data_IF_490905220136
#
_entry.id   IF_490905220136
#
_cell.length_a   1.000
_cell.length_b   1.000
_cell.length_c   1.000
_cell.angle_alpha   90.00
_cell.angle_beta   90.00
_cell.angle_gamma   90.00
#
_symmetry.space_group_name_H-M   'P 1'
#
loop_
_entity.id
_entity.type
_entity.pdbx_description
1 polymer ?
#
# COMPACT_ATOMS: atom_id res chain seq x y z
N UNK A 1 2.91 -21.60 -20.19
CA UNK A 1 2.43 -21.24 -18.98
C UNK A 1 1.60 -19.86 -19.03
N UNK A 2 0.70 -20.33 -18.26
CA UNK A 2 -0.42 -18.93 -18.14
C UNK A 2 0.44 -17.79 -17.05
N UNK A 3 0.45 -16.62 -17.57
CA UNK A 3 1.10 -15.68 -16.73
C UNK A 3 0.38 -15.72 -15.38
N UNK A 4 0.54 -15.68 -14.23
CA UNK A 4 0.41 -15.46 -12.69
C UNK A 4 -0.39 -13.98 -12.74
N UNK A 5 -1.59 -13.73 -12.50
CA UNK A 5 -2.22 -12.80 -12.23
C UNK A 5 -1.77 -11.93 -11.40
N UNK A 6 -1.20 -12.18 -10.19
CA UNK A 6 -0.34 -11.58 -9.15
C UNK A 6 1.14 -11.18 -9.44
N UNK A 7 2.28 -11.80 -10.36
CA UNK A 7 3.22 -11.73 -10.72
C UNK A 7 3.79 -9.89 -11.25
N UNK A 8 3.31 -8.97 -10.36
CA UNK A 8 3.81 -7.91 -10.52
C UNK A 8 5.19 -7.66 -10.88
N UNK A 9 5.61 -6.98 -12.46
CA UNK A 9 6.49 -6.74 -13.18
C UNK A 9 7.32 -5.79 -12.10
N UNK A 10 7.43 -5.01 -11.83
CA UNK A 10 7.43 -3.55 -11.39
C UNK A 10 6.92 -2.77 -9.76
N UNK A 11 7.29 -1.75 -9.01
CA UNK A 11 6.47 -1.31 -7.96
C UNK A 11 5.66 -0.56 -8.34
N UNK A 12 5.79 -0.33 -10.25
CA UNK A 12 4.74 0.85 -10.70
C UNK A 12 3.31 0.22 -10.81
N UNK A 13 3.87 -0.99 -11.35
CA UNK A 13 2.37 -2.10 -11.85
C UNK A 13 1.66 -2.15 -10.05
N UNK A 14 2.23 -2.58 -9.27
CA UNK A 14 1.52 -2.96 -7.62
C UNK A 14 1.42 -1.24 -7.32
N UNK A 15 1.42 -0.23 -7.93
CA UNK A 15 1.00 0.83 -7.30
C UNK A 15 -0.39 1.33 -8.15
N UNK A 16 -0.09 1.31 -9.41
CA UNK A 16 -1.57 1.43 -10.41
C UNK A 16 -2.56 0.34 -10.08
N UNK A 17 -2.39 -0.96 -9.76
CA UNK A 17 -3.33 -1.71 -9.43
C UNK A 17 -4.17 -1.74 -8.13
N UNK A 18 -3.38 -0.98 -6.93
CA UNK A 18 -3.39 -0.78 -5.72
C UNK A 18 -4.68 0.71 -5.53
N UNK A 19 -4.12 1.72 -6.54
CA UNK A 19 -5.17 2.86 -7.28
C UNK A 19 -6.26 2.53 -7.81
N UNK A 20 -6.13 1.55 -8.57
CA UNK A 20 -7.65 1.02 -9.67
C UNK A 20 -8.00 0.05 -8.15
N UNK A 21 -7.91 -0.83 -7.21
CA UNK A 21 -8.58 -1.23 -6.43
C UNK A 21 -9.59 0.25 -5.20
N UNK A 22 -8.55 0.87 -4.76
CA UNK A 22 -9.24 2.15 -3.98
C UNK A 22 -10.18 2.71 -4.96
N UNK A 23 -10.01 2.95 -6.00
CA UNK A 23 -11.31 3.93 -6.66
C UNK A 23 -12.64 2.79 -6.75
N UNK A 24 -12.13 1.27 -7.39
CA UNK A 24 -13.10 0.36 -7.03
C UNK A 24 -13.62 -0.06 -5.73
N UNK A 25 -13.04 0.25 -4.81
CA UNK A 25 -13.56 0.12 -2.90
C UNK A 25 -14.27 1.11 -3.09
N UNK A 26 -14.13 2.29 -3.09
CA UNK A 26 -14.79 3.50 -3.32
C UNK A 26 -16.22 3.76 -4.25
N UNK A 27 -16.08 3.20 -5.26
CA UNK A 27 -16.94 2.91 -6.23
C UNK A 27 -18.25 2.20 -5.64
N UNK A 28 -17.50 0.95 -4.97
CA UNK A 28 -18.60 -0.77 -4.33
C UNK A 28 -18.91 0.41 -2.74
N UNK A 29 -18.39 1.33 -2.16
CA UNK A 29 -18.72 1.79 -0.91
C UNK A 29 -20.27 2.49 -1.26
N UNK A 30 -19.89 3.18 -2.27
CA UNK A 30 -21.42 4.22 -2.66
C UNK A 30 -22.26 3.41 -3.16
N UNK A 31 -22.26 1.90 -3.80
CA UNK A 31 -23.21 1.35 -4.58
C UNK A 31 -23.91 0.64 -3.41
N UNK A 32 -23.29 -0.15 -3.05
CA UNK A 32 -23.32 -1.55 -2.25
C UNK A 32 -23.37 -1.60 -0.40
N UNK A 33 -22.52 -0.62 0.23
CA UNK A 33 -22.28 -0.61 1.05
C UNK A 33 -22.81 0.69 1.78
N UNK A 34 -23.75 1.67 1.49
CA UNK A 34 -24.20 2.62 1.82
C UNK A 34 -23.37 3.57 2.57
N UNK A 35 -22.46 3.78 2.04
CA UNK A 35 -21.43 5.37 2.05
C UNK A 35 -20.67 4.73 3.27
N UNK A 36 -20.24 3.56 4.10
CA UNK A 36 -19.98 3.18 5.11
C UNK A 36 -18.57 4.19 5.27
N UNK A 37 -17.97 4.24 6.64
CA UNK A 37 -17.18 5.22 6.80
C UNK A 37 -15.75 3.78 6.99
N UNK A 38 -16.13 2.67 7.30
CA UNK A 38 -15.26 1.89 7.19
C UNK A 38 -14.76 1.39 5.96
N UNK A 39 -15.49 1.16 4.94
CA UNK A 39 -15.09 1.04 3.30
C UNK A 39 -14.66 1.98 2.88
N UNK A 40 -15.14 3.34 3.45
CA UNK A 40 -14.11 4.35 2.60
C UNK A 40 -12.84 4.42 3.39
N UNK A 41 -12.87 4.41 5.09
CA UNK A 41 -11.10 4.23 5.46
C UNK A 41 -10.38 2.67 4.51
N UNK A 42 -10.82 1.82 4.30
CA UNK A 42 -10.51 0.85 3.48
C UNK A 42 -10.09 0.61 2.11
N UNK A 43 -10.24 1.98 1.58
CA UNK A 43 -10.13 3.02 0.35
C UNK A 43 -9.03 3.60 0.35
N UNK A 44 -9.02 4.31 1.58
CA UNK A 44 -8.01 5.34 1.80
C UNK A 44 -6.58 4.43 2.34
N UNK A 45 -7.18 3.84 2.90
CA UNK A 45 -5.58 2.39 3.03
C UNK A 45 -5.08 1.90 2.10
N UNK A 46 -5.57 1.51 1.26
CA UNK A 46 -5.52 1.07 -0.29
C UNK A 46 -4.47 1.94 -0.98
N UNK A 47 -4.71 3.57 -0.96
CA UNK A 47 -4.06 4.47 -1.70
C UNK A 47 -3.04 4.50 -0.92
N UNK A 48 -2.90 4.89 0.29
CA UNK A 48 -2.05 5.37 1.21
C UNK A 48 -0.68 3.86 1.17
N UNK A 49 -1.13 2.83 0.91
CA UNK A 49 -0.18 1.65 0.67
C UNK A 49 0.20 1.60 -1.02
N UNK A 50 -0.70 2.46 -1.76
CA UNK A 50 -0.22 2.58 -2.98
C UNK A 50 1.26 3.44 -3.43
N UNK A 51 1.01 4.84 -2.68
CA UNK A 51 1.90 5.24 -2.26
C UNK A 51 2.94 5.28 -1.89
N UNK A 52 3.38 4.03 -1.27
CA UNK A 52 4.50 3.45 -0.59
C UNK A 52 5.13 2.30 -1.78
N UNK A 53 4.42 1.74 -2.55
CA UNK A 53 4.74 0.76 -3.76
C UNK A 53 6.37 1.53 -4.17
N UNK A 54 6.53 2.25 -4.75
CA UNK A 54 7.91 3.13 -5.22
C UNK A 54 8.90 3.08 -4.56
N UNK A 55 8.63 2.90 -2.92
CA UNK A 55 9.71 3.01 -2.42
C UNK A 55 10.41 1.79 -1.92
N UNK A 56 9.94 0.65 -2.69
CA UNK A 56 10.28 -0.68 -2.75
C UNK A 56 11.96 -0.31 -3.16
N UNK A 57 12.14 0.81 -4.46
CA UNK A 57 13.08 0.76 -5.07
C UNK A 57 14.25 2.10 -4.29
N UNK A 58 13.80 2.40 -2.78
CA UNK A 58 14.32 3.11 -2.30
C UNK A 58 15.58 2.29 -1.19
N UNK A 59 17.00 2.26 -1.51
CA UNK A 59 18.34 1.41 -0.99
C UNK A 59 18.20 1.83 0.35
N UNK A 60 17.38 2.86 0.67
CA UNK A 60 17.92 3.39 2.10
C UNK A 60 16.64 2.82 3.33
N UNK A 61 15.30 2.75 2.43
CA UNK A 61 14.12 2.50 3.36
C UNK A 61 14.39 0.98 3.02
N UNK A 62 14.82 0.06 1.93
CA UNK A 62 14.97 -1.40 1.75
C UNK A 62 16.25 -1.84 3.06
N UNK A 63 17.01 -0.95 3.15
CA UNK A 63 17.81 -1.09 4.61
C UNK A 63 17.37 -0.62 5.75
N UNK A 64 16.61 0.00 6.18
CA UNK A 64 15.55 0.52 7.35
C UNK A 64 14.43 -1.03 7.36
N UNK A 65 14.18 -1.55 6.25
CA UNK A 65 12.94 -2.62 6.32
C UNK A 65 13.52 -4.07 6.33
N UNK A 66 15.01 -3.93 5.79
CA UNK A 66 15.60 -5.53 5.18
C UNK A 66 14.97 -5.64 4.10
N UNK A 67 15.76 -7.17 3.50
CA UNK A 67 15.06 -7.59 2.10
C UNK A 67 14.79 -9.19 2.72
N UNK A 68 14.78 -9.08 3.53
CA UNK A 68 14.26 -10.95 3.81
C UNK A 68 16.05 -11.99 4.31
N UNK A 69 16.51 -11.16 3.87
CA UNK A 69 18.04 -11.66 3.53
C UNK A 69 19.16 -11.10 4.94
N UNK A 70 18.65 -9.46 4.99
CA UNK A 70 19.51 -8.71 5.51
C UNK A 70 18.40 -8.38 6.81
N UNK A 71 18.85 -8.00 7.91
CA UNK A 71 18.14 -7.85 9.55
C UNK A 71 17.60 -6.73 8.58
N UNK A 72 17.07 -6.34 9.20
CA UNK A 72 16.01 -4.37 9.63
C UNK A 72 17.19 -3.49 10.60
N UNK A 73 17.79 -2.31 9.91
CA UNK A 73 18.58 -1.37 10.48
C UNK A 73 17.67 -0.65 11.52
N UNK A 74 16.04 -0.48 11.42
CA UNK A 74 15.48 0.10 12.13
C UNK A 74 15.21 -0.49 13.63
N UNK A 75 15.36 -0.26 14.92
CA UNK A 75 14.48 -0.88 16.11
C UNK A 75 13.43 -1.15 15.66
N UNK A 76 12.57 -0.69 15.34
CA UNK A 76 10.79 -0.86 15.41
C UNK A 76 10.29 -0.99 13.92
N UNK A 77 10.88 -1.55 12.73
CA UNK A 77 9.99 -1.75 11.56
C UNK A 77 8.88 -1.61 11.27
N UNK A 78 7.83 -2.24 12.46
CA UNK A 78 6.57 -2.15 12.12
C UNK A 78 5.89 -0.95 12.61
N UNK A 79 6.23 0.03 13.61
CA UNK A 79 6.08 1.45 13.88
C UNK A 79 6.34 2.56 12.71
N UNK A 80 7.83 1.80 12.11
CA UNK A 80 8.03 2.59 10.76
C UNK A 80 6.94 2.70 9.44
N UNK A 81 6.78 1.06 9.40
CA UNK A 81 6.02 1.86 8.22
C UNK A 81 4.12 2.08 9.15
N UNK A 82 4.04 1.63 10.22
CA UNK A 82 2.77 2.68 10.39
C UNK A 82 2.67 4.12 10.28
N UNK A 83 4.23 4.84 10.70
CA UNK A 83 4.30 5.94 9.93
C UNK A 83 4.41 6.20 9.21
N UNK A 84 4.60 5.62 8.24
CA UNK A 84 4.86 5.84 6.59
C UNK A 84 3.75 6.09 5.90
N UNK A 85 2.47 4.76 6.64
CA UNK A 85 0.96 5.08 6.47
C UNK A 85 0.29 6.10 6.71
N UNK A 86 0.50 6.51 7.68
CA UNK A 86 0.02 7.46 8.60
C UNK A 86 0.18 8.93 7.92
N UNK A 87 1.78 8.89 7.19
CA UNK A 87 2.04 10.26 6.45
C UNK A 87 1.01 10.71 4.96
N UNK A 88 0.39 9.53 4.50
CA UNK A 88 0.19 9.16 3.10
C UNK A 88 -1.90 8.86 3.75
N UNK A 89 -2.34 8.59 4.83
CA UNK A 89 -3.60 8.86 5.07
C UNK A 89 -4.38 10.16 5.21
N UNK A 90 -5.33 10.20 4.99
CA UNK A 90 -5.78 11.81 4.92
C UNK A 90 -6.46 11.92 6.34
N UNK A 91 -5.98 13.82 6.71
CA UNK A 91 -6.21 13.75 8.07
C UNK A 91 -7.96 13.76 8.23
N UNK A 92 -8.24 13.56 10.00
CA UNK A 92 -9.68 13.01 9.80
C UNK A 92 -10.71 14.17 10.10
#
# INVERSE_FOLDING_TARGET
>A
MADDPRAYKSPEELEELLRVLSARMHHINRVALSESKYAWWYAELLKAVAGLAPLLRDDTLRKDFGDGWSASNDPDPRARILSLLSERLPEK
#
